data_IF_855051174732
#
_entry.id   IF_855051174732
#
_cell.length_a   1.000
_cell.length_b   1.000
_cell.length_c   1.000
_cell.angle_alpha   90.00
_cell.angle_beta   90.00
_cell.angle_gamma   90.00
#
_symmetry.space_group_name_H-M   'P 1'
#
loop_
_entity.id
_entity.type
_entity.pdbx_description
1 polymer ?
#
# COMPACT_ATOMS: atom_id res chain seq x y z
N UNK A 1 -10.30 -12.03 -2.99
CA UNK A 1 -10.38 -12.79 -4.27
C UNK A 1 -8.84 -13.49 -3.81
N UNK A 2 -8.82 -14.80 -4.50
CA UNK A 2 -7.29 -15.79 -4.18
C UNK A 2 -6.52 -15.01 -5.27
N UNK A 3 -5.17 -14.20 -5.41
CA UNK A 3 -4.30 -13.69 -5.66
C UNK A 3 -3.32 -14.15 -5.66
N UNK A 4 -1.76 -14.20 -5.76
CA UNK A 4 -0.80 -14.77 -5.83
C UNK A 4 -0.69 -15.80 -4.51
N UNK A 5 -1.58 -17.28 -4.82
CA UNK A 5 -1.56 -17.69 -3.65
C UNK A 5 -1.68 -17.48 -2.83
N UNK A 6 -2.46 -16.33 -2.26
CA UNK A 6 -2.91 -15.77 -0.76
C UNK A 6 -4.22 -15.32 -0.90
N UNK A 7 -5.07 -15.57 0.11
CA UNK A 7 -6.56 -15.61 0.73
C UNK A 7 -6.32 -14.12 1.16
N UNK A 8 -6.88 -13.05 0.37
CA UNK A 8 -7.66 -11.85 0.88
C UNK A 8 -8.82 -12.01 1.01
N UNK A 9 -9.27 -11.76 2.71
CA UNK A 9 -11.02 -12.05 2.43
C UNK A 9 -11.17 -10.37 2.03
N UNK A 10 -12.74 -10.43 1.20
CA UNK A 10 -12.81 -9.18 0.76
C UNK A 10 -13.91 -8.57 2.15
N UNK A 11 -13.72 -7.59 2.85
CA UNK A 11 -14.47 -7.17 3.68
C UNK A 11 -14.54 -5.71 3.06
N UNK A 12 -16.36 -5.29 3.34
CA UNK A 12 -16.90 -4.30 3.27
C UNK A 12 -15.60 -2.87 2.40
N UNK A 13 -14.91 -2.72 3.90
CA UNK A 13 -14.07 -1.59 3.82
C UNK A 13 -12.82 -1.65 2.80
N UNK A 14 -12.34 -3.34 2.12
CA UNK A 14 -11.60 -3.84 0.92
C UNK A 14 -12.61 -2.87 -0.66
N UNK A 15 -13.54 -2.64 -0.85
CA UNK A 15 -14.21 -2.29 -1.86
C UNK A 15 -14.26 -0.58 -2.24
N UNK A 16 -14.27 0.21 -0.94
CA UNK A 16 -13.74 1.75 -1.14
C UNK A 16 -12.05 1.89 -1.62
N UNK A 17 -11.36 1.27 -0.69
CA UNK A 17 -9.76 1.18 -0.86
C UNK A 17 -9.70 0.82 -2.56
N UNK A 18 -10.13 -0.42 -3.31
CA UNK A 18 -9.89 -0.69 -4.47
C UNK A 18 -10.57 -0.34 -5.55
N UNK A 19 -11.26 1.13 -5.03
CA UNK A 19 -12.13 1.77 -6.34
C UNK A 19 -11.29 3.26 -5.86
N UNK A 20 -10.86 3.72 -5.11
CA UNK A 20 -9.77 4.86 -4.69
C UNK A 20 -8.90 4.00 -5.39
N UNK A 21 -7.75 2.88 -5.34
CA UNK A 21 -6.87 2.50 -5.83
C UNK A 21 -6.61 2.02 -7.45
N UNK A 22 -7.90 2.17 -7.87
CA UNK A 22 -8.24 1.88 -9.30
C UNK A 22 -8.29 3.15 -9.95
N UNK A 23 -8.74 3.70 -9.24
CA UNK A 23 -9.22 5.49 -9.52
C UNK A 23 -7.86 6.16 -10.19
N UNK A 24 -6.83 6.40 -9.22
CA UNK A 24 -5.92 6.84 -8.93
C UNK A 24 -4.51 5.50 -10.44
N UNK A 25 -5.00 4.56 -10.04
CA UNK A 25 -3.96 3.70 -11.04
C UNK A 25 -4.68 3.80 -12.85
N UNK A 26 -6.15 4.76 -12.77
CA UNK A 26 -6.56 4.42 -14.37
C UNK A 26 -6.96 5.90 -14.55
N UNK A 27 -6.29 6.80 -13.60
CA UNK A 27 -6.11 8.04 -14.63
C UNK A 27 -4.52 8.63 -14.94
N UNK A 28 -4.84 8.57 -16.32
CA UNK A 28 -3.87 8.74 -17.41
C UNK A 28 -4.66 7.73 -18.46
N UNK A 29 -3.90 7.85 -19.71
CA UNK A 29 -4.46 6.84 -20.84
C UNK A 29 -4.82 5.71 -21.17
N UNK A 30 -5.33 4.82 -21.98
CA UNK A 30 -5.49 3.46 -21.37
C UNK A 30 -4.32 2.74 -21.74
N UNK A 31 -3.65 3.13 -22.65
CA UNK A 31 -2.05 2.65 -23.22
C UNK A 31 -1.08 3.29 -22.68
N UNK A 32 -0.88 3.49 -21.45
CA UNK A 32 0.50 4.11 -20.70
C UNK A 32 0.68 2.85 -19.90
N UNK A 33 2.26 2.70 -19.65
CA UNK A 33 2.50 1.65 -18.88
C UNK A 33 2.62 1.99 -17.81
N UNK A 34 2.38 0.98 -16.68
CA UNK A 34 2.17 0.78 -15.67
C UNK A 34 3.40 1.89 -14.63
N UNK A 35 4.57 1.87 -15.13
CA UNK A 35 5.38 2.49 -14.94
C UNK A 35 5.46 3.42 -14.52
N UNK A 36 4.64 4.72 -15.56
CA UNK A 36 4.26 5.91 -15.66
C UNK A 36 3.32 6.17 -14.57
N UNK A 37 2.54 5.40 -13.58
CA UNK A 37 1.62 5.41 -12.59
C UNK A 37 2.59 5.21 -11.44
N UNK A 38 3.47 4.64 -11.40
CA UNK A 38 4.34 4.09 -10.33
C UNK A 38 5.22 5.82 -9.64
N UNK A 39 5.91 5.61 -8.68
CA UNK A 39 5.46 4.80 -7.21
C UNK A 39 4.02 4.79 -6.82
N UNK A 40 3.65 4.10 -6.42
CA UNK A 40 1.98 3.94 -5.63
C UNK A 40 2.42 4.30 -4.19
N UNK A 41 1.91 5.36 -3.42
CA UNK A 41 2.08 5.54 -1.84
C UNK A 41 0.87 5.29 -1.07
N UNK A 42 0.92 4.97 -0.01
CA UNK A 42 -0.01 4.58 1.07
C UNK A 42 0.84 5.03 2.16
N UNK A 43 -0.16 6.56 2.62
CA UNK A 43 0.09 7.14 3.99
C UNK A 43 -0.89 6.45 4.92
N UNK A 44 -0.10 5.96 6.16
CA UNK A 44 -0.78 5.89 7.39
C UNK A 44 -1.03 7.26 8.65
N UNK A 45 -2.19 7.26 9.05
CA UNK A 45 -2.26 9.27 9.72
C UNK A 45 -3.06 8.14 10.72
N UNK A 46 -2.77 8.97 11.73
CA UNK A 46 -3.75 9.33 13.02
C UNK A 46 -4.33 10.57 13.27
N UNK A 47 -5.34 10.48 13.45
CA UNK A 47 -6.11 11.62 13.75
C UNK A 47 -6.60 11.99 15.07
N UNK A 48 -6.52 12.58 16.04
CA UNK A 48 -7.17 12.63 17.63
C UNK A 48 -8.20 13.59 17.51
N UNK A 49 -9.34 13.70 18.44
CA UNK A 49 -10.62 14.51 18.67
C UNK A 49 -10.51 15.61 18.69
N UNK A 50 -9.31 16.23 19.29
CA UNK A 50 -9.04 17.60 19.05
C UNK A 50 -8.23 18.52 17.95
N UNK A 51 -8.14 17.54 16.58
CA UNK A 51 -8.03 18.03 15.42
C UNK A 51 -6.13 17.76 15.41
N UNK A 52 -5.53 17.41 16.13
CA UNK A 52 -4.40 17.23 15.83
C UNK A 52 -3.94 15.58 14.93
N UNK A 53 -2.87 16.07 14.05
CA UNK A 53 -2.69 14.60 13.26
C UNK A 53 -1.07 14.45 12.47
N UNK A 54 -1.25 13.54 12.69
CA UNK A 54 0.08 12.91 12.79
C UNK A 54 0.65 11.44 11.39
N UNK A 55 1.84 11.53 10.51
CA UNK A 55 1.66 10.48 9.91
C UNK A 55 2.39 9.74 10.70
N UNK A 56 2.09 8.44 10.68
CA UNK A 56 2.80 6.92 11.29
C UNK A 56 3.69 7.01 10.20
N UNK A 57 3.34 6.16 9.00
CA UNK A 57 3.73 5.67 8.35
C UNK A 57 3.52 6.15 6.55
N UNK A 58 4.55 5.73 5.58
CA UNK A 58 4.56 5.70 4.54
C UNK A 58 4.70 4.34 3.76
N UNK A 59 4.22 3.96 3.31
CA UNK A 59 4.30 2.54 2.00
C UNK A 59 3.98 2.56 0.84
N UNK A 60 5.71 2.40 0.06
CA UNK A 60 5.46 2.84 -0.90
C UNK A 60 5.70 1.30 -2.33
N UNK A 61 4.88 1.41 -3.52
CA UNK A 61 5.17 0.23 -4.56
C UNK A 61 5.92 0.98 -5.68
N UNK A 62 7.21 0.73 -5.89
CA UNK A 62 7.78 0.86 -7.30
C UNK A 62 8.35 -0.07 -7.62
N UNK A 63 8.92 0.25 -9.56
CA UNK A 63 9.31 -0.56 -10.23
C UNK A 63 10.18 -0.16 -10.81
N UNK A 64 11.48 -0.77 -10.32
CA UNK A 64 13.00 -0.02 -10.72
C UNK A 64 13.17 -0.97 -12.14
N UNK A 65 13.40 -0.01 -12.97
CA UNK A 65 13.49 -0.23 -14.28
C UNK A 65 14.65 0.08 -15.42
N UNK A 66 15.61 0.09 -14.30
CA UNK A 66 17.19 0.12 -14.49
C UNK A 66 17.89 -1.15 -14.06
N UNK A 67 17.07 -2.55 -13.99
CA UNK A 67 17.51 -3.35 -13.27
C UNK A 67 16.91 -4.85 -13.90
N UNK A 68 16.16 -4.49 -15.17
CA UNK A 68 15.60 -5.85 -15.83
C UNK A 68 16.99 -7.16 -16.39
N UNK A 69 16.95 -7.80 -15.36
CA UNK A 69 18.11 -9.04 -15.23
C UNK A 69 17.18 -10.58 -16.36
N UNK A 70 15.99 -10.49 -15.85
CA UNK A 70 15.22 -11.50 -16.24
C UNK A 70 14.69 -11.96 -17.61
N UNK A 71 15.09 -13.23 -18.14
CA UNK A 71 14.84 -13.85 -19.59
C UNK A 71 13.44 -14.06 -19.92
N UNK A 72 12.96 -13.44 -20.57
CA UNK A 72 11.34 -12.71 -21.38
C UNK A 72 10.23 -14.16 -20.98
N UNK A 73 10.85 -14.99 -20.27
CA UNK A 73 9.87 -16.48 -19.79
C UNK A 73 9.93 -17.25 -18.48
N UNK A 74 9.53 -16.41 -17.85
CA UNK A 74 9.45 -16.65 -16.41
C UNK A 74 8.35 -15.89 -15.56
N UNK A 75 6.61 -15.88 -16.05
CA UNK A 75 5.75 -15.70 -15.09
C UNK A 75 5.76 -16.38 -14.09
N UNK A 76 5.63 -17.88 -14.07
CA UNK A 76 5.94 -18.70 -12.89
C UNK A 76 6.50 -18.05 -11.80
N UNK A 77 7.93 -17.92 -12.30
CA UNK A 77 9.28 -17.09 -11.23
C UNK A 77 8.26 -15.82 -11.02
N UNK A 78 8.29 -15.01 -11.40
CA UNK A 78 7.47 -13.26 -11.32
C UNK A 78 5.91 -13.75 -10.22
N UNK A 79 5.42 -14.45 -10.62
CA UNK A 79 4.23 -15.00 -9.76
C UNK A 79 4.87 -15.15 -8.02
N UNK A 80 5.61 -16.06 -8.00
CA UNK A 80 6.11 -16.81 -7.25
C UNK A 80 6.59 -15.28 -5.83
N UNK A 81 7.51 -14.80 -6.70
CA UNK A 81 8.47 -14.03 -6.06
C UNK A 81 7.13 -12.54 -5.85
N UNK A 82 6.55 -12.19 -6.20
CA UNK A 82 5.47 -11.60 -5.76
C UNK A 82 4.56 -11.99 -5.09
N UNK A 83 4.45 -13.33 -4.81
CA UNK A 83 3.40 -14.39 -3.83
C UNK A 83 4.27 -14.09 -2.56
N UNK A 84 5.45 -14.22 -2.73
CA UNK A 84 6.74 -14.04 -1.53
C UNK A 84 6.71 -12.33 -0.83
N UNK A 85 6.85 -11.17 -1.61
CA UNK A 85 6.70 -10.00 -1.39
C UNK A 85 5.58 -10.04 -0.44
N UNK A 86 4.51 -10.39 -0.98
CA UNK A 86 3.09 -10.19 -0.74
C UNK A 86 2.88 -10.70 1.05
N UNK A 87 3.40 -12.14 1.11
CA UNK A 87 3.75 -12.78 2.31
C UNK A 87 4.47 -11.79 3.33
N UNK A 88 5.61 -11.43 2.55
CA UNK A 88 6.54 -10.63 3.81
C UNK A 88 5.91 -9.56 4.35
N UNK A 89 4.79 -8.61 2.92
CA UNK A 89 4.24 -7.13 3.16
C UNK A 89 3.50 -7.82 4.38
N UNK A 90 2.55 -9.03 4.61
CA UNK A 90 1.19 -9.22 5.62
C UNK A 90 2.17 -9.47 7.02
N UNK A 91 3.76 -9.73 6.66
CA UNK A 91 4.18 -9.78 8.49
C UNK A 91 5.02 -8.31 8.74
N UNK A 92 5.33 -7.84 7.92
CA UNK A 92 6.18 -6.66 8.68
C UNK A 92 4.81 -5.95 9.03
N UNK A 93 3.66 -5.78 8.37
CA UNK A 93 2.38 -4.75 8.50
C UNK A 93 2.01 -5.10 9.92
N UNK A 94 2.49 -6.24 10.17
CA UNK A 94 2.00 -6.74 12.07
C UNK A 94 3.13 -5.92 13.10
N UNK A 95 4.04 -6.50 12.71
CA UNK A 95 5.89 -5.34 13.49
C UNK A 95 5.77 -4.56 13.62
N UNK A 96 5.20 -3.50 12.92
CA UNK A 96 5.47 -1.89 13.17
C UNK A 96 4.78 -1.23 14.45
N UNK A 97 5.46 -0.40 14.88
CA UNK A 97 5.17 0.65 15.83
C UNK A 97 2.93 1.01 15.39
N UNK A 98 2.79 1.00 13.80
CA UNK A 98 1.32 2.18 13.93
C UNK A 98 0.73 0.84 14.03
N UNK A 99 1.15 -0.48 13.47
CA UNK A 99 0.22 -1.65 13.62
C UNK A 99 -0.14 -1.08 15.18
N UNK A 100 0.76 -1.55 16.20
CA UNK A 100 0.48 -1.53 17.54
C UNK A 100 -0.54 -0.25 18.03
N UNK A 101 -0.18 0.89 18.03
CA UNK A 101 -1.39 2.16 17.28
C UNK A 101 -2.53 1.38 17.22
N UNK A 102 -2.93 1.01 15.74
CA UNK A 102 -4.28 0.87 15.18
C UNK A 102 -4.74 0.10 16.46
N UNK A 103 -3.99 -0.96 17.02
CA UNK A 103 -4.48 -1.98 17.73
C UNK A 103 -5.29 -1.92 19.01
N UNK A 104 -4.65 -0.42 19.56
CA UNK A 104 -4.61 -0.34 20.72
C UNK A 104 -5.73 1.24 21.11
N UNK A 105 -6.42 1.19 20.10
CA UNK A 105 -7.33 2.47 20.02
C UNK A 105 -8.74 2.34 21.05
N UNK A 106 -8.39 3.31 22.02
CA UNK A 106 -9.78 3.38 22.36
C UNK A 106 -10.48 4.26 21.93
N UNK A 107 -12.20 4.34 22.27
CA UNK A 107 -13.22 5.15 21.37
C UNK A 107 -12.96 6.44 21.65
N UNK A 108 -12.38 7.21 22.53
CA UNK A 108 -12.26 8.86 23.01
C UNK A 108 -10.74 8.97 22.61
N UNK A 109 -10.00 8.20 21.87
CA UNK A 109 -8.79 8.87 21.74
C UNK A 109 -8.09 9.12 20.12
N UNK A 110 -8.26 8.62 19.49
CA UNK A 110 -8.10 8.68 18.17
C UNK A 110 -8.77 8.31 17.25
N UNK A 111 -8.45 8.49 15.72
CA UNK A 111 -8.71 7.24 14.36
C UNK A 111 -7.50 7.15 13.68
N UNK A 112 -7.50 5.91 13.02
CA UNK A 112 -6.64 5.95 12.18
C UNK A 112 -6.87 5.93 10.62
N UNK A 113 -5.82 6.84 9.84
CA UNK A 113 -6.77 7.15 8.24
C UNK A 113 -5.70 6.52 7.54
N UNK A 114 -5.92 6.19 6.19
CA UNK A 114 -5.29 6.43 4.92
C UNK A 114 -5.29 7.25 4.01
N UNK A 115 -4.44 7.16 2.95
CA UNK A 115 -4.24 8.28 1.89
C UNK A 115 -3.87 7.38 0.96
N UNK A 116 -3.90 7.24 -0.26
CA UNK A 116 -3.22 6.59 -1.45
C UNK A 116 -3.43 7.77 -2.40
N UNK A 117 -2.36 7.70 -3.47
CA UNK A 117 -1.65 8.73 -3.84
C UNK A 117 -0.43 8.53 -5.11
N UNK A 118 -0.31 8.99 -5.77
CA UNK A 118 1.10 8.42 -6.77
C UNK A 118 2.25 9.89 -6.42
N UNK A 119 2.93 9.49 -6.78
CA UNK A 119 4.33 9.84 -6.24
C UNK A 119 5.47 9.67 -4.95
N UNK A 120 6.28 10.35 -4.56
CA UNK A 120 7.11 9.88 -3.34
C UNK A 120 6.47 10.33 -2.41
N UNK A 121 6.89 9.63 -1.25
CA UNK A 121 6.56 9.74 0.46
C UNK A 121 7.20 11.38 0.49
N UNK A 122 6.73 12.07 1.21
CA UNK A 122 6.54 13.03 2.28
C UNK A 122 7.83 12.23 3.41
N UNK A 123 8.76 12.34 3.18
CA UNK A 123 9.11 11.41 4.63
C UNK A 123 9.79 12.65 5.56
N UNK A 124 9.78 13.75 5.15
CA UNK A 124 10.27 15.10 5.81
C UNK A 124 9.07 15.20 6.80
N UNK A 125 7.48 14.75 6.93
CA UNK A 125 6.49 14.60 7.41
C UNK A 125 6.12 13.52 8.39
N UNK A 126 7.46 12.92 8.53
CA UNK A 126 7.18 11.57 9.40
C UNK A 126 7.36 11.97 11.14
N UNK A 127 6.57 11.67 11.98
CA UNK A 127 6.80 12.05 12.89
C UNK A 127 8.15 10.99 14.32
#
# INVERSE_FOLDING_TARGET
MEGFNISITDQQSILDVLVETKKILQEGSQHESITTRLPLCVEISLQTAEGGSMILEFWTLSIRTDQTNAPQRANQVIYNRMSLLLKSLLSVTRVTPAYRVSRMKHIDSYDIYYRIYKGEPQTNLLA
#
